data_IF_290885483657
#
_entry.id   IF_290885483657
#
_cell.length_a   1.000
_cell.length_b   1.000
_cell.length_c   1.000
_cell.angle_alpha   90.00
_cell.angle_beta   90.00
_cell.angle_gamma   90.00
#
_symmetry.space_group_name_H-M   'P 1'
#
loop_
_entity.id
_entity.type
_entity.pdbx_description
1 polymer ?
#
# COMPACT_ATOMS: atom_id res chain seq x y z
N UNK A 1 26.57 17.20 35.49
CA UNK A 1 25.75 16.00 34.68
C UNK A 1 25.14 16.72 33.29
N UNK A 2 26.11 16.24 32.23
CA UNK A 2 25.71 17.03 30.96
C UNK A 2 24.75 16.45 30.34
N UNK A 3 23.67 16.95 30.11
CA UNK A 3 22.18 16.99 29.32
C UNK A 3 23.36 16.60 27.94
N UNK A 4 23.57 15.55 27.46
CA UNK A 4 23.35 15.51 25.90
C UNK A 4 22.25 16.00 25.23
N UNK A 5 22.46 16.93 24.59
CA UNK A 5 21.26 17.56 23.78
C UNK A 5 21.95 16.66 22.44
N UNK A 6 21.14 15.70 22.11
CA UNK A 6 20.70 14.86 21.07
C UNK A 6 20.36 15.91 20.26
N UNK A 7 21.41 16.15 18.92
CA UNK A 7 21.05 16.58 18.01
C UNK A 7 20.19 16.07 17.23
N UNK A 8 18.83 16.43 17.32
CA UNK A 8 17.18 15.36 16.67
C UNK A 8 17.62 15.30 15.53
N UNK A 9 17.87 14.07 14.36
CA UNK A 9 17.62 13.91 13.12
C UNK A 9 16.41 14.67 12.93
N UNK A 10 16.65 15.18 11.57
CA UNK A 10 15.60 15.56 10.88
C UNK A 10 14.82 14.69 10.41
N UNK A 11 13.56 14.60 10.85
CA UNK A 11 12.72 13.17 9.89
C UNK A 11 12.91 13.40 8.32
N UNK A 12 13.05 11.88 8.05
CA UNK A 12 13.13 12.16 6.13
C UNK A 12 11.67 11.46 5.93
N UNK A 13 11.19 12.29 4.74
CA UNK A 13 10.32 11.57 4.01
C UNK A 13 10.49 11.08 2.48
N UNK A 14 9.53 10.15 2.37
CA UNK A 14 10.20 9.47 0.88
C UNK A 14 8.62 9.38 0.59
N UNK A 15 8.74 9.18 -1.05
CA UNK A 15 7.61 8.93 -2.01
C UNK A 15 7.55 8.15 -3.18
N UNK A 16 6.60 7.24 -3.09
CA UNK A 16 6.13 6.36 -4.03
C UNK A 16 4.99 7.51 -5.10
N UNK A 17 4.95 7.45 -5.94
CA UNK A 17 3.84 8.10 -6.70
C UNK A 17 3.47 7.65 -8.06
N UNK A 18 2.37 7.22 -8.35
CA UNK A 18 1.55 6.25 -9.07
C UNK A 18 0.53 7.09 -10.02
N UNK A 19 -0.05 6.68 -11.64
CA UNK A 19 -0.35 6.86 -12.03
C UNK A 19 -0.21 8.19 -12.86
N UNK A 20 -0.78 9.37 -13.40
CA UNK A 20 -1.41 10.42 -14.05
C UNK A 20 -0.36 11.62 -13.95
N UNK A 21 0.01 12.48 -15.16
CA UNK A 21 1.19 13.21 -14.83
C UNK A 21 0.66 14.29 -13.39
N UNK A 22 -0.11 14.44 -13.46
CA UNK A 22 -1.32 15.31 -12.27
C UNK A 22 -0.27 14.99 -11.00
N UNK A 23 0.04 13.89 -10.72
CA UNK A 23 0.56 13.33 -9.17
C UNK A 23 2.31 13.71 -8.98
N UNK A 24 2.33 14.12 -10.18
CA UNK A 24 3.86 14.61 -9.88
C UNK A 24 4.15 15.92 -9.83
N UNK A 25 2.72 17.18 -10.54
CA UNK A 25 2.74 18.08 -9.79
C UNK A 25 2.39 18.18 -8.54
N UNK A 26 1.23 17.30 -8.12
CA UNK A 26 0.78 17.35 -6.43
C UNK A 26 1.95 17.11 -5.65
N UNK A 27 2.85 16.07 -5.82
CA UNK A 27 4.19 15.50 -5.53
C UNK A 27 5.08 16.67 -5.40
N UNK A 28 5.44 17.87 -5.95
CA UNK A 28 6.39 18.51 -6.08
C UNK A 28 5.28 19.55 -4.81
N UNK A 29 4.16 20.05 -4.68
CA UNK A 29 3.22 20.87 -4.07
C UNK A 29 3.45 20.16 -2.25
N UNK A 30 3.40 18.96 -2.59
CA UNK A 30 3.71 18.04 -0.95
C UNK A 30 4.80 17.90 -0.35
N UNK A 31 5.96 17.63 -1.21
CA UNK A 31 7.53 17.92 -0.91
C UNK A 31 8.15 19.53 -0.54
N UNK A 32 7.83 20.13 -1.06
CA UNK A 32 7.95 21.42 -0.89
C UNK A 32 7.17 22.22 0.90
N UNK A 33 5.97 21.28 1.12
CA UNK A 33 4.99 21.76 2.47
C UNK A 33 6.00 21.08 3.31
N UNK A 34 6.80 19.52 2.75
CA UNK A 34 7.50 18.72 4.10
C UNK A 34 8.64 19.33 4.09
N UNK A 35 9.64 20.31 3.36
CA UNK A 35 10.56 21.39 3.02
C UNK A 35 10.32 22.41 4.13
N UNK A 36 9.25 23.22 3.91
CA UNK A 36 9.34 24.08 4.79
C UNK A 36 8.71 23.89 6.40
N UNK A 37 8.64 23.01 6.37
CA UNK A 37 8.25 22.02 7.87
C UNK A 37 9.77 21.39 8.81
N UNK A 38 10.96 21.63 7.84
CA UNK A 38 12.49 21.41 7.93
C UNK A 38 12.77 19.85 8.09
N UNK A 39 11.70 18.87 7.89
CA UNK A 39 12.00 17.84 6.94
C UNK A 39 13.08 17.39 5.90
N UNK A 40 13.69 16.57 6.00
CA UNK A 40 14.71 15.90 4.79
C UNK A 40 14.00 14.95 3.76
N UNK A 41 13.90 15.01 2.68
CA UNK A 41 13.65 14.25 1.36
C UNK A 41 14.16 13.11 1.04
N UNK A 42 13.97 12.02 1.17
CA UNK A 42 14.69 10.73 0.61
C UNK A 42 14.17 10.25 -0.42
N UNK A 43 14.69 9.92 -1.73
CA UNK A 43 14.59 8.77 -2.87
C UNK A 43 14.52 7.35 -2.46
N UNK A 44 14.96 7.15 -0.89
CA UNK A 44 15.05 5.41 -0.62
C UNK A 44 14.14 5.12 0.61
N UNK A 45 12.90 4.45 0.34
CA UNK A 45 11.54 4.54 1.44
C UNK A 45 12.09 3.76 2.26
N UNK A 46 13.48 2.98 2.23
CA UNK A 46 13.97 2.41 3.46
C UNK A 46 14.67 3.23 4.81
N UNK A 47 15.16 4.21 4.20
CA UNK A 47 15.39 5.28 4.84
C UNK A 47 14.20 6.61 5.72
N UNK A 48 13.21 6.04 5.10
CA UNK A 48 12.06 7.13 6.02
C UNK A 48 11.86 6.87 6.86
N UNK A 49 11.17 7.97 7.78
CA UNK A 49 10.72 7.84 8.66
C UNK A 49 9.19 8.04 8.39
N UNK A 50 8.54 8.37 7.52
CA UNK A 50 7.64 8.35 6.63
C UNK A 50 7.58 8.49 5.44
N UNK A 51 6.69 7.55 4.62
CA UNK A 51 6.44 6.77 3.42
C UNK A 51 5.14 7.11 2.71
N UNK A 52 5.23 7.97 1.75
CA UNK A 52 4.17 8.49 1.03
C UNK A 52 3.57 7.88 -0.14
N UNK A 53 2.69 7.62 -0.14
CA UNK A 53 2.00 7.01 -1.48
C UNK A 53 0.87 7.44 -2.07
N UNK A 54 1.22 8.23 -3.56
CA UNK A 54 0.63 9.16 -3.63
C UNK A 54 -0.22 8.83 -5.11
N UNK A 55 -1.42 8.11 -5.08
CA UNK A 55 -2.23 7.38 -5.97
C UNK A 55 -2.76 7.91 -6.50
N UNK A 56 -3.23 7.26 -7.69
CA UNK A 56 -4.48 7.94 -8.58
C UNK A 56 -5.57 6.48 -9.25
N UNK A 57 -7.12 7.41 -9.06
CA UNK A 57 -8.44 6.96 -9.11
C UNK A 57 -9.21 6.81 -10.48
N UNK A 58 -8.39 7.54 -11.46
CA UNK A 58 -8.21 8.07 -12.92
C UNK A 58 -8.51 6.61 -13.71
N UNK A 59 -7.29 5.51 -13.44
CA UNK A 59 -6.83 4.87 -14.21
C UNK A 59 -6.94 3.35 -13.51
N UNK A 60 -7.42 2.64 -14.23
CA UNK A 60 -8.02 1.28 -13.22
C UNK A 60 -6.63 0.77 -13.13
N UNK A 61 -5.50 0.65 -14.16
CA UNK A 61 -4.51 -0.16 -13.84
C UNK A 61 -3.98 0.46 -12.95
N UNK A 62 -4.03 1.95 -12.71
CA UNK A 62 -2.86 2.81 -11.62
C UNK A 62 -3.48 2.32 -10.21
N UNK A 63 -5.27 1.75 -10.17
CA UNK A 63 -5.49 1.49 -8.90
C UNK A 63 -5.54 0.37 -7.87
N UNK A 64 -5.11 -0.42 -9.11
CA UNK A 64 -4.51 -2.04 -8.73
C UNK A 64 -2.76 -1.80 -8.25
N UNK A 65 -2.26 -1.07 -9.08
CA UNK A 65 -0.68 -1.04 -8.70
C UNK A 65 -0.89 -0.24 -7.68
N UNK A 66 -1.10 1.14 -7.04
CA UNK A 66 -1.65 1.50 -5.90
C UNK A 66 -1.63 1.03 -4.22
N UNK A 67 -2.67 -0.45 -4.60
CA UNK A 67 -3.37 -1.43 -3.50
C UNK A 67 -1.97 -2.02 -3.69
N UNK A 68 -1.61 -2.62 -4.28
CA UNK A 68 0.03 -3.76 -4.21
C UNK A 68 0.93 -2.75 -3.76
N UNK A 69 1.25 -1.31 -4.24
CA UNK A 69 2.55 -0.34 -3.73
C UNK A 69 1.96 -0.20 -1.89
N UNK A 70 1.16 0.40 -1.26
CA UNK A 70 0.40 0.15 -0.41
C UNK A 70 0.69 -1.25 0.64
N UNK A 71 0.33 -2.37 0.24
CA UNK A 71 0.54 -3.44 0.83
C UNK A 71 2.39 -3.36 0.81
N UNK A 72 3.23 -3.96 -0.19
CA UNK A 72 4.36 -3.69 -0.36
C UNK A 72 5.13 -3.11 0.69
N UNK A 73 4.27 -1.60 0.78
CA UNK A 73 5.43 -0.94 1.36
C UNK A 73 4.87 -1.04 3.04
N UNK A 74 3.67 -1.84 3.53
CA UNK A 74 3.53 -2.27 4.45
C UNK A 74 4.17 -3.53 5.11
N UNK A 75 4.31 -4.54 4.25
CA UNK A 75 5.09 -5.64 4.07
C UNK A 75 6.36 -4.99 4.42
N UNK A 76 7.54 -4.10 3.69
CA UNK A 76 9.11 -3.42 3.64
C UNK A 76 8.98 -3.16 5.43
N UNK A 77 7.65 -2.67 5.58
CA UNK A 77 8.46 -1.69 6.90
C UNK A 77 8.49 -2.80 8.20
N UNK A 78 7.38 -4.08 8.12
CA UNK A 78 7.43 -5.10 8.52
C UNK A 78 9.01 -6.04 8.90
N UNK A 79 9.58 -6.13 7.47
CA UNK A 79 10.60 -6.69 7.17
C UNK A 79 12.27 -5.80 7.74
N UNK A 80 11.81 -4.91 7.27
CA UNK A 80 13.21 -3.61 7.56
C UNK A 80 13.17 -3.50 9.41
N UNK A 81 12.18 -4.00 9.80
CA UNK A 81 12.08 -3.54 11.38
C UNK A 81 12.08 -2.44 11.74
N UNK A 82 11.18 -2.02 10.93
CA UNK A 82 10.90 -0.23 11.23
C UNK A 82 9.45 0.12 11.54
N UNK A 83 9.25 -0.78 12.86
CA UNK A 83 7.75 -0.57 13.06
C UNK A 83 6.77 1.20 13.48
N UNK A 84 8.22 1.74 13.71
CA UNK A 84 7.89 3.22 13.49
C UNK A 84 7.35 4.15 12.61
N UNK A 85 7.79 3.34 11.20
CA UNK A 85 7.78 4.01 10.04
C UNK A 85 6.28 4.17 9.62
N UNK A 86 6.16 5.88 9.29
CA UNK A 86 4.58 6.01 9.27
C UNK A 86 4.30 5.55 7.97
N UNK A 87 3.17 5.00 7.46
CA UNK A 87 2.48 5.04 6.04
C UNK A 87 1.17 5.81 6.22
N UNK A 88 1.78 7.10 4.91
CA UNK A 88 0.62 8.01 4.20
C UNK A 88 -0.01 7.27 2.83
N UNK A 89 -1.42 7.26 2.55
CA UNK A 89 -1.87 7.32 1.08
C UNK A 89 -2.43 8.85 0.64
N UNK A 90 -1.75 9.19 -0.10
CA UNK A 90 -2.18 10.92 -0.80
C UNK A 90 -2.73 10.14 -2.12
N UNK A 91 -3.82 11.47 -2.77
CA UNK A 91 -4.32 11.32 -4.06
C UNK A 91 -5.65 11.31 -4.30
N UNK A 92 -5.98 10.80 -5.81
CA UNK A 92 -7.55 11.01 -5.80
C UNK A 92 -7.95 9.60 -5.54
N UNK A 93 -7.38 8.71 -5.08
CA UNK A 93 -8.25 7.55 -4.33
C UNK A 93 -8.41 7.71 -2.74
N UNK A 94 -7.53 8.02 -2.25
CA UNK A 94 -7.62 8.63 -0.35
C UNK A 94 -8.51 9.45 -0.19
N UNK A 95 -8.75 10.69 -1.50
CA UNK A 95 -10.00 11.63 -1.82
C UNK A 95 -11.45 10.61 -2.04
N UNK A 96 -11.64 9.87 -3.20
CA UNK A 96 -12.91 9.01 -3.40
C UNK A 96 -13.25 7.97 -2.78
N UNK A 97 -12.61 7.31 -2.25
CA UNK A 97 -12.82 6.11 -1.72
C UNK A 97 -12.10 5.84 -0.08
N UNK A 98 -11.81 6.71 0.75
CA UNK A 98 -11.40 7.74 1.92
C UNK A 98 -12.24 6.42 3.01
N UNK A 99 -13.31 5.88 2.97
CA UNK A 99 -13.89 5.32 3.78
C UNK A 99 -14.05 3.65 3.52
N UNK A 100 -13.97 3.45 2.35
CA UNK A 100 -13.52 2.09 2.36
C UNK A 100 -11.88 1.74 2.64
N UNK A 101 -11.26 2.43 1.35
CA UNK A 101 -9.83 2.51 1.71
C UNK A 101 -9.21 2.35 3.74
N UNK A 102 -9.74 3.32 4.74
CA UNK A 102 -9.55 3.47 6.16
C UNK A 102 -10.13 2.29 6.74
N UNK A 103 -11.11 1.26 5.84
CA UNK A 103 -11.96 0.25 6.64
C UNK A 103 -11.06 -0.97 6.46
N UNK A 104 -10.60 -0.97 4.93
CA UNK A 104 -9.56 -2.47 4.12
C UNK A 104 -8.36 -2.13 4.53
N UNK A 105 -7.94 -0.84 4.67
CA UNK A 105 -6.25 -0.49 5.49
C UNK A 105 -6.37 0.16 6.43
N UNK A 106 -6.31 -0.90 7.93
CA UNK A 106 -6.07 0.10 8.85
C UNK A 106 -4.64 -0.17 9.32
N UNK A 107 -3.68 -0.52 8.34
CA UNK A 107 -1.84 -0.14 8.66
C UNK A 107 -1.68 0.78 7.98
N UNK A 108 -2.61 2.11 7.25
CA UNK A 108 -2.37 3.25 6.96
C UNK A 108 -2.32 4.07 8.12
N UNK A 109 -1.25 4.46 8.22
CA UNK A 109 -1.31 6.22 9.48
C UNK A 109 -2.36 7.22 8.80
N UNK A 110 -2.42 7.51 8.00
CA UNK A 110 -3.68 8.50 7.35
C UNK A 110 -3.58 8.78 6.25
N UNK A 111 -4.68 9.50 5.27
CA UNK A 111 -5.15 9.31 3.86
C UNK A 111 -5.62 10.58 4.06
N UNK A 112 -4.75 11.14 2.63
CA UNK A 112 -4.83 12.74 2.48
C UNK A 112 -5.61 12.86 1.21
N UNK A 113 -6.49 14.06 0.98
CA UNK A 113 -7.38 13.95 -0.11
C UNK A 113 -6.64 14.88 -0.93
N UNK A 114 -6.91 15.13 -2.14
CA UNK A 114 -6.45 16.58 -3.39
C UNK A 114 -6.41 17.73 -2.43
N UNK A 115 -7.03 18.38 -1.65
CA UNK A 115 -7.88 19.32 -1.14
C UNK A 115 -6.32 19.63 -0.06
N UNK A 116 -5.60 18.60 0.71
CA UNK A 116 -5.04 18.72 1.56
C UNK A 116 -3.84 18.35 1.46
N UNK A 117 -2.47 18.44 -0.36
CA UNK A 117 -1.69 18.03 -0.98
C UNK A 117 -0.68 19.12 -0.06
N UNK A 118 -1.42 20.55 0.11
CA UNK A 118 0.02 21.38 0.56
C UNK A 118 -0.20 21.45 2.01
N UNK A 119 -0.97 20.19 2.84
CA UNK A 119 -0.65 20.64 4.16
C UNK A 119 0.31 19.16 4.45
N UNK A 120 0.54 18.37 3.75
CA UNK A 120 1.62 17.03 3.79
C UNK A 120 2.33 17.33 4.72
N UNK A 121 3.41 18.31 5.05
CA UNK A 121 3.80 18.82 6.28
C UNK A 121 3.44 18.70 7.50
N UNK A 122 2.48 19.38 7.66
CA UNK A 122 1.67 19.55 9.02
C UNK A 122 1.56 18.16 9.26
N UNK A 123 0.24 17.40 8.38
CA UNK A 123 -0.09 16.01 8.59
C UNK A 123 1.19 15.35 9.16
N UNK A 124 2.31 15.46 8.60
CA UNK A 124 3.60 14.64 9.01
C UNK A 124 3.98 14.99 10.16
N UNK A 125 4.36 15.95 10.84
CA UNK A 125 4.46 16.78 11.94
C UNK A 125 3.81 16.11 13.00
N UNK A 126 2.28 16.32 12.34
CA UNK A 126 1.06 15.62 13.49
C UNK A 126 1.21 14.22 13.85
N UNK A 127 1.79 13.32 12.64
CA UNK A 127 1.80 11.77 12.95
C UNK A 127 2.85 11.26 13.56
N UNK A 128 4.27 11.93 13.51
CA UNK A 128 5.15 11.93 13.92
C UNK A 128 5.17 12.20 15.28
N UNK A 129 4.68 12.78 16.25
CA UNK A 129 4.24 13.56 17.61
C UNK A 129 3.37 12.55 18.11
N UNK A 130 2.45 12.00 17.35
CA UNK A 130 1.49 10.77 17.62
C UNK A 130 2.11 9.79 18.32
N UNK A 131 2.70 9.51 19.18
CA UNK A 131 3.16 8.02 19.87
C UNK A 131 2.48 6.91 19.58
N UNK A 132 2.98 5.85 19.13
CA UNK A 132 2.49 4.82 18.51
C UNK A 132 1.42 4.17 19.64
N UNK A 133 -0.17 4.82 19.90
CA UNK A 133 -0.87 3.69 20.48
C UNK A 133 -1.05 2.34 20.06
N UNK A 134 -0.04 1.29 20.58
CA UNK A 134 -0.35 -0.53 20.56
C UNK A 134 -1.93 -0.58 20.78
N UNK A 135 -2.67 -0.10 19.14
CA UNK A 135 -3.89 -0.57 19.17
C UNK A 135 -3.35 -2.28 19.24
N UNK A 136 -3.47 -2.93 20.36
CA UNK A 136 -3.43 -4.31 20.48
C UNK A 136 -4.39 -4.95 19.17
N UNK A 137 -3.90 -5.91 18.21
CA UNK A 137 -4.67 -7.22 17.79
C UNK A 137 -5.65 -7.67 18.11
N UNK A 138 -6.52 -7.61 17.22
CA UNK A 138 -7.57 -8.66 17.04
C UNK A 138 -8.06 -8.45 15.60
N UNK A 139 -7.55 -9.73 14.96
CA UNK A 139 -8.34 -10.08 13.73
C UNK A 139 -7.82 -11.49 13.25
N UNK A 140 -8.17 -12.75 14.34
CA UNK A 140 -7.70 -14.05 13.51
C UNK A 140 -7.97 -14.13 11.82
N UNK A 141 -6.69 -14.74 11.45
CA UNK A 141 -6.55 -14.94 9.85
C UNK A 141 -8.16 -16.14 9.56
N UNK A 142 -9.15 -15.05 9.04
CA UNK A 142 -10.42 -15.54 8.30
C UNK A 142 -9.53 -16.57 7.15
N UNK A 143 -9.41 -18.03 7.15
CA UNK A 143 -9.23 -18.67 5.99
C UNK A 143 -10.32 -18.87 4.95
N UNK A 144 -9.82 -17.93 3.91
CA UNK A 144 -11.11 -17.97 2.63
C UNK A 144 -10.24 -18.79 1.76
N UNK A 145 -10.59 -19.81 2.07
CA UNK A 145 -11.12 -20.88 0.40
C UNK A 145 -10.92 -20.53 -1.09
N UNK A 146 -8.96 -20.16 -1.43
CA UNK A 146 -9.11 -20.47 -2.21
C UNK A 146 -8.93 -22.11 -2.87
N UNK A 147 -9.41 -22.78 -2.67
CA UNK A 147 -9.50 -24.41 -3.57
C UNK A 147 -8.94 -23.78 -4.95
N UNK A 148 -7.68 -24.12 -5.15
CA UNK A 148 -7.18 -24.29 -6.11
C UNK A 148 -7.42 -25.74 -6.75
N UNK A 149 -8.68 -25.77 -7.46
CA UNK A 149 -8.48 -26.96 -8.50
C UNK A 149 -7.36 -27.70 -9.27
N UNK A 150 -6.69 -28.51 -8.79
CA UNK A 150 -5.12 -28.69 -9.44
C UNK A 150 -5.43 -30.13 -8.95
N UNK A 151 -6.48 -31.43 -9.87
CA UNK A 151 -6.81 -32.75 -9.61
C UNK A 151 -5.42 -33.30 -10.14
N UNK A 152 -4.50 -33.33 -9.53
CA UNK A 152 -3.95 -34.54 -10.00
C UNK A 152 -4.75 -36.28 -9.42
N UNK A 153 -4.92 -36.91 -10.74
CA UNK A 153 -5.39 -37.84 -10.55
C UNK A 153 -4.18 -38.59 -10.48
N UNK A 154 -4.21 -39.21 -9.86
CA UNK A 154 -3.24 -40.56 -9.17
C UNK A 154 -3.67 -41.87 -10.05
N UNK A 155 -2.79 -42.26 -10.54
CA UNK A 155 -2.94 -43.78 -11.38
C UNK A 155 -3.44 -45.05 -10.58
N UNK A 156 -4.21 -45.96 -11.47
CA UNK A 156 -4.97 -46.91 -10.86
C UNK A 156 -5.69 -47.79 -12.39
N UNK A 157 -4.86 -48.32 -12.76
CA UNK A 157 -4.59 -49.69 -14.02
C UNK A 157 -6.62 -50.66 -13.96
N UNK A 158 -6.70 -50.64 -15.23
CA UNK A 158 -6.81 -51.75 -16.31
C UNK A 158 -8.84 -52.11 -16.01
N UNK A 159 -8.88 -52.55 -16.97
CA UNK A 159 -9.92 -53.35 -17.70
C UNK A 159 -11.32 -52.59 -17.62
N UNK A 160 -12.38 -52.89 -18.87
CA UNK A 160 -12.53 -54.03 -19.98
C UNK A 160 -13.37 -53.43 -21.10
N UNK A 161 -13.16 -53.95 -22.03
CA UNK A 161 -13.98 -53.89 -23.50
C UNK A 161 -15.33 -52.99 -23.68
N UNK A 162 -15.27 -52.73 -24.77
CA UNK A 162 -16.46 -52.16 -25.60
C UNK A 162 -16.16 -51.15 -26.62
N UNK A 163 -16.74 -51.66 -27.99
CA UNK A 163 -16.77 -50.75 -29.21
C UNK A 163 -17.81 -50.19 -29.39
N UNK A 164 -18.15 -48.93 -29.90
CA UNK A 164 -19.11 -49.16 -31.08
C UNK A 164 -18.95 -47.43 -31.49
N UNK A 165 -18.40 -47.63 -33.01
CA UNK A 165 -18.32 -46.83 -34.20
C UNK A 165 -19.89 -45.81 -33.93
N UNK A 166 -20.03 -45.06 -34.30
CA UNK A 166 -21.55 -44.31 -35.34
C UNK A 166 -21.09 -42.32 -35.51
N UNK A 167 -20.36 -41.98 -36.57
CA UNK A 167 -20.88 -40.86 -37.05
C UNK A 167 -22.33 -40.16 -37.27
N UNK A 168 -22.07 -38.87 -36.55
CA UNK A 168 -22.91 -37.80 -37.60
C UNK A 168 -22.44 -36.23 -37.16
N UNK A 169 -22.16 -35.43 -38.57
CA UNK A 169 -22.30 -34.74 -39.11
C UNK A 169 -22.89 -33.56 -38.46
N UNK A 170 -21.96 -32.67 -38.76
CA UNK A 170 -22.27 -31.30 -39.37
C UNK A 170 -23.77 -30.34 -39.40
N UNK A 171 -23.86 -29.36 -38.47
CA UNK A 171 -24.44 -28.06 -38.87
C UNK A 171 -24.24 -26.84 -38.35
N UNK A 172 -23.63 -26.07 -38.72
CA UNK A 172 -24.05 -24.58 -38.79
C UNK A 172 -22.69 -23.94 -37.55
#
# INVERSE_FOLDING_TARGET
MKIRTDSARKPKVGMISLGCAKNLVDAEIMLGSVLQRGMEITSQPEDADILVINTCAFIDSAKEESIDAILEAHQQRGLNRRPDQKLIVSGCMSQRFATELRREMPEVDAFIGLDQVGQLGEIAEKILRERPTLKAQHSTPKTDSWTLDVERSALGVSSTNGDVDLSFADRR
#
